data_IF_980095552294
#
_entry.id   IF_980095552294
#
_cell.length_a   1.000
_cell.length_b   1.000
_cell.length_c   1.000
_cell.angle_alpha   90.00
_cell.angle_beta   90.00
_cell.angle_gamma   90.00
#
_symmetry.space_group_name_H-M   'P 1'
#
loop_
_entity.id
_entity.type
_entity.pdbx_description
1 polymer ?
#
# COMPACT_ATOMS: atom_id res chain seq x y z
N UNK A 1 8.40 -3.90 9.11
CA UNK A 1 7.11 -3.94 8.81
C UNK A 1 6.33 -5.42 8.43
N UNK A 2 5.27 -5.56 8.04
CA UNK A 2 4.24 -6.52 8.73
C UNK A 2 4.99 -7.89 7.73
N UNK A 3 5.09 -7.80 7.00
CA UNK A 3 5.76 -8.99 6.26
C UNK A 3 6.55 -10.02 7.00
N UNK A 4 7.59 -8.77 7.20
CA UNK A 4 9.11 -9.39 7.83
C UNK A 4 8.80 -10.16 9.53
N UNK A 5 7.87 -9.41 9.71
CA UNK A 5 7.04 -9.99 11.10
C UNK A 5 6.52 -11.75 11.22
N UNK A 6 6.05 -11.17 10.24
CA UNK A 6 4.83 -13.19 9.48
C UNK A 6 5.73 -13.75 9.50
N UNK A 7 7.05 -13.47 8.71
CA UNK A 7 8.17 -14.49 8.42
C UNK A 7 8.97 -15.13 9.55
N UNK A 8 9.42 -13.91 10.29
CA UNK A 8 9.61 -14.33 11.70
C UNK A 8 8.95 -14.89 12.51
N UNK A 9 7.73 -14.78 12.84
CA UNK A 9 6.44 -15.12 13.61
C UNK A 9 6.54 -16.83 13.20
N UNK A 10 5.93 -17.30 11.66
CA UNK A 10 6.31 -18.41 11.03
C UNK A 10 7.11 -19.30 11.56
N UNK A 11 8.70 -18.73 11.25
CA UNK A 11 9.91 -18.90 11.24
C UNK A 11 9.99 -19.91 13.12
N UNK A 12 9.29 -18.96 14.07
CA UNK A 12 9.51 -19.43 15.30
C UNK A 12 8.88 -21.03 16.23
N UNK A 13 8.59 -21.36 15.25
CA UNK A 13 7.57 -22.51 15.30
C UNK A 13 8.62 -23.61 14.44
N UNK A 14 9.40 -23.44 14.33
CA UNK A 14 10.61 -24.38 12.98
C UNK A 14 9.47 -25.01 11.86
N UNK A 15 8.94 -23.87 10.85
CA UNK A 15 7.93 -24.06 9.79
C UNK A 15 9.33 -23.91 8.81
N UNK A 16 8.93 -25.20 7.80
CA UNK A 16 9.90 -25.11 6.67
C UNK A 16 10.04 -23.58 6.59
N UNK A 17 11.42 -23.71 5.53
CA UNK A 17 11.57 -22.03 5.05
C UNK A 17 10.61 -21.92 3.83
N UNK A 18 10.31 -22.68 3.11
CA UNK A 18 9.18 -22.09 1.94
C UNK A 18 8.08 -21.75 2.15
N UNK A 19 7.47 -22.46 3.35
CA UNK A 19 6.38 -21.97 4.25
C UNK A 19 6.37 -20.77 4.88
N UNK A 20 7.00 -20.41 5.56
CA UNK A 20 7.74 -19.08 6.17
C UNK A 20 7.79 -17.80 5.49
N UNK A 21 8.45 -18.08 4.11
CA UNK A 21 8.28 -17.32 2.82
C UNK A 21 7.19 -16.46 2.44
N UNK A 22 6.37 -18.25 1.68
CA UNK A 22 5.12 -17.88 1.53
C UNK A 22 4.49 -17.14 2.32
N UNK A 23 4.15 -17.17 3.66
CA UNK A 23 3.11 -16.60 5.05
C UNK A 23 3.81 -15.29 4.73
N UNK A 24 5.36 -14.82 4.40
CA UNK A 24 5.20 -13.49 4.08
C UNK A 24 5.41 -12.61 2.95
N UNK A 25 5.28 -13.48 1.77
CA UNK A 25 4.77 -12.89 0.50
C UNK A 25 3.14 -13.17 0.34
N UNK A 26 2.26 -13.35 1.40
CA UNK A 26 0.81 -13.37 1.63
C UNK A 26 0.73 -11.76 2.17
N UNK A 27 1.34 -11.64 3.68
CA UNK A 27 1.52 -10.43 3.88
C UNK A 27 1.54 -9.49 2.93
N UNK A 28 2.51 -9.60 2.26
CA UNK A 28 3.01 -8.70 1.53
C UNK A 28 1.64 -7.99 0.64
N UNK A 29 1.59 -9.22 0.00
CA UNK A 29 0.14 -9.02 -0.85
C UNK A 29 -0.92 -7.95 -0.31
N UNK A 30 -1.27 -8.06 1.21
CA UNK A 30 -2.28 -7.45 1.37
C UNK A 30 -2.29 -6.15 1.32
N UNK A 31 -3.35 -5.41 1.13
CA UNK A 31 -4.14 -4.10 0.46
C UNK A 31 -3.23 -2.90 1.50
N UNK A 32 -3.25 -3.20 2.63
CA UNK A 32 -2.31 -2.09 3.73
C UNK A 32 -0.72 -2.13 3.64
N UNK A 33 -0.31 -3.09 2.99
CA UNK A 33 1.36 -3.80 2.79
C UNK A 33 1.89 -3.42 1.62
N UNK A 34 1.39 -4.29 0.56
CA UNK A 34 2.56 -4.18 -0.85
C UNK A 34 0.78 -3.56 -1.79
N UNK A 35 -0.35 -3.53 -1.52
CA UNK A 35 -1.63 -2.66 -2.57
C UNK A 35 -1.28 -1.23 -2.24
N UNK A 36 -0.33 -0.74 -1.70
CA UNK A 36 0.21 0.87 -1.83
C UNK A 36 0.28 1.19 -3.17
N UNK A 37 1.64 0.57 -3.68
CA UNK A 37 1.92 1.04 -5.09
C UNK A 37 0.46 0.99 -6.11
N UNK A 38 -0.04 -0.09 -6.25
CA UNK A 38 -1.66 -0.32 -6.97
C UNK A 38 -2.00 1.06 -6.93
N UNK A 39 -2.20 1.43 -5.89
CA UNK A 39 -3.46 2.45 -5.29
C UNK A 39 -2.80 3.74 -5.94
N UNK A 40 -1.03 3.87 -5.93
CA UNK A 40 -0.44 5.05 -6.24
C UNK A 40 -1.13 5.28 -8.03
N UNK A 41 -0.92 3.95 -8.88
CA UNK A 41 -0.98 3.96 -9.82
C UNK A 41 -2.46 4.05 -10.52
N UNK A 42 -3.67 3.74 -10.05
CA UNK A 42 -4.91 3.96 -9.97
C UNK A 42 -5.52 5.09 -9.63
N UNK A 43 -4.81 6.24 -9.04
CA UNK A 43 -4.66 7.92 -8.55
C UNK A 43 -4.16 8.45 -9.54
N UNK A 44 -2.97 8.11 -10.28
CA UNK A 44 -2.26 9.24 -11.28
C UNK A 44 -2.91 8.29 -12.70
N UNK A 45 -4.03 7.22 -12.82
CA UNK A 45 -4.54 6.86 -14.31
C UNK A 45 -5.92 7.62 -13.86
N UNK A 46 -6.50 8.04 -12.68
CA UNK A 46 -7.91 9.11 -12.70
C UNK A 46 -7.21 9.96 -12.69
N UNK A 47 -6.05 10.84 -12.08
CA UNK A 47 -6.02 12.21 -12.37
C UNK A 47 -5.57 12.43 -14.01
N UNK A 48 -5.29 11.13 -14.81
CA UNK A 48 -5.17 11.25 -15.77
C UNK A 48 -6.19 11.29 -16.96
N UNK A 49 -7.23 10.63 -16.64
CA UNK A 49 -8.73 10.25 -17.33
C UNK A 49 -8.99 11.66 -16.93
N UNK A 50 -9.43 12.51 -15.55
CA UNK A 50 -9.62 13.64 -15.45
C UNK A 50 -8.82 14.97 -16.26
N UNK A 51 -8.56 14.71 -16.87
CA UNK A 51 -7.38 16.28 -17.79
C UNK A 51 -6.08 16.03 -17.50
N UNK A 52 -5.70 15.25 -16.85
CA UNK A 52 -4.14 15.63 -16.19
C UNK A 52 -4.15 16.68 -14.96
N UNK A 53 -4.66 17.20 -14.47
CA UNK A 53 -4.25 18.24 -13.90
C UNK A 53 -4.25 18.05 -12.34
N UNK A 54 -2.92 17.98 -11.94
CA UNK A 54 -2.41 17.75 -10.60
C UNK A 54 -3.03 19.02 -9.62
N UNK A 55 -3.07 19.97 -9.77
CA UNK A 55 -3.64 21.09 -8.83
C UNK A 55 -5.01 21.22 -8.30
N UNK A 56 -5.71 20.37 -8.68
CA UNK A 56 -6.85 19.98 -9.09
C UNK A 56 -7.02 18.73 -7.75
N UNK A 57 -6.37 17.63 -8.06
CA UNK A 57 -6.38 16.59 -7.63
C UNK A 57 -5.83 17.18 -5.96
N UNK A 58 -4.69 17.92 -5.86
CA UNK A 58 -4.35 18.00 -4.40
C UNK A 58 -5.10 18.99 -4.01
N UNK A 59 -5.97 19.62 -3.89
CA UNK A 59 -7.10 20.67 -3.41
C UNK A 59 -7.70 20.02 -2.88
N UNK A 60 -8.69 18.58 -3.57
CA UNK A 60 -9.35 17.52 -3.02
C UNK A 60 -8.74 17.16 -2.06
N UNK A 61 -7.28 16.37 -1.75
CA UNK A 61 -6.51 15.39 -1.21
C UNK A 61 -6.51 16.82 0.07
N UNK A 62 -6.89 17.87 0.20
CA UNK A 62 -6.32 18.97 1.28
C UNK A 62 -7.96 19.29 1.78
N UNK A 63 -8.95 19.04 1.20
CA UNK A 63 -10.14 19.19 1.77
C UNK A 63 -10.53 18.16 2.50
N UNK A 64 -10.71 18.79 4.06
CA UNK A 64 -10.60 17.77 5.47
C UNK A 64 -12.36 16.56 5.16
N UNK A 65 -13.64 17.40 3.98
CA UNK A 65 -14.78 17.06 3.91
C UNK A 65 -14.36 16.30 2.65
N UNK A 66 -13.54 16.11 1.77
CA UNK A 66 -13.22 15.24 0.49
C UNK A 66 -12.32 13.52 1.19
N UNK A 67 -12.91 12.25 0.93
CA UNK A 67 -11.82 11.31 0.83
C UNK A 67 -10.91 11.10 0.23
N UNK A 68 -10.72 11.76 -0.91
CA UNK A 68 -9.36 11.70 -1.92
C UNK A 68 -8.25 11.91 -0.70
N UNK A 69 -7.23 10.99 -0.40
CA UNK A 69 -5.92 10.59 0.09
C UNK A 69 -5.26 10.90 -1.25
N UNK A 70 -4.20 11.50 -0.64
CA UNK A 70 -2.69 11.36 -1.47
C UNK A 70 -1.62 10.19 -1.19
N UNK A 71 -1.94 9.05 -2.03
CA UNK A 71 -1.69 7.69 -2.29
C UNK A 71 0.07 7.78 -2.26
N UNK A 72 0.72 7.05 -1.76
CA UNK A 72 2.21 6.71 -1.56
C UNK A 72 2.82 8.44 -0.70
N UNK A 73 2.08 8.72 -0.15
CA UNK A 73 2.84 10.28 1.04
C UNK A 73 2.18 9.54 1.99
N UNK A 74 3.09 10.31 3.02
CA UNK A 74 3.40 9.59 4.58
C UNK A 74 3.49 8.59 4.80
N UNK A 75 4.43 7.73 5.56
CA UNK A 75 4.59 6.92 6.34
C UNK A 75 4.52 6.42 7.42
N UNK A 76 3.36 5.28 8.31
CA UNK A 76 2.95 5.15 9.57
C UNK A 76 4.65 4.54 10.43
N UNK A 77 5.27 4.74 9.89
CA UNK A 77 6.87 4.24 10.36
C UNK A 77 6.94 3.46 11.63
#
# INVERSE_FOLDING_TARGET
NCSTSTVRLVGSSLANLFASISAGISALWGERHGGANQKVIEMLEQIAADGGNADRFLEKAKDRNDTARLMGFGHPV
#
